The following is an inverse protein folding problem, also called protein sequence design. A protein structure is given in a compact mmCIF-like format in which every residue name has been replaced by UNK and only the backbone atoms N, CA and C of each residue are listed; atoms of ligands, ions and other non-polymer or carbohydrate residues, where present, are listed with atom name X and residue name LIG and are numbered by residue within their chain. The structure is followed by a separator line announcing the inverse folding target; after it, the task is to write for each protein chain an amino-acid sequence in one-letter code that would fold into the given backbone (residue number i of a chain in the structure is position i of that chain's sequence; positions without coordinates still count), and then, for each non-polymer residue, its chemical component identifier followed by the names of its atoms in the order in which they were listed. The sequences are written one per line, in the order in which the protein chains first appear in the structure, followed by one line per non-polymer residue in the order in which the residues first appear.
data_IF_005523482644
#
_entry.id   IF_005523482644
#
_cell.length_a   1.000
_cell.length_b   1.000
_cell.length_c   1.000
_cell.angle_alpha   90.00
_cell.angle_beta   90.00
_cell.angle_gamma   90.00
#
_symmetry.space_group_name_H-M   'P 1'
#
loop_
_entity.id
_entity.type
_entity.pdbx_description
1 polymer ?
#
# COMPACT_ATOMS: atom_id res chain seq x y z
N UNK A 1 -9.17 37.48 -1.74
CA UNK A 1 -8.30 36.29 -1.94
C UNK A 1 -6.99 36.61 -1.55
N UNK A 2 -6.50 35.80 -0.15
CA UNK A 2 -5.06 36.44 0.29
C UNK A 2 -4.49 35.05 -0.52
N UNK A 3 -2.92 35.46 -1.02
CA UNK A 3 -2.50 34.92 -1.43
C UNK A 3 -1.45 34.18 -0.44
N UNK A 4 -1.99 32.45 -0.27
CA UNK A 4 -1.61 32.14 1.05
C UNK A 4 0.19 31.80 1.13
N UNK A 5 0.83 32.04 -0.60
CA UNK A 5 2.05 31.96 -0.83
C UNK A 5 2.62 33.38 -1.20
N UNK A 6 3.59 33.81 -0.63
CA UNK A 6 3.70 35.07 -0.77
C UNK A 6 4.14 35.66 -2.26
N UNK A 7 5.13 34.76 -2.55
CA UNK A 7 5.34 34.64 -4.26
C UNK A 7 4.59 33.15 -5.00
N UNK A 8 3.83 33.64 -5.67
CA UNK A 8 3.09 32.42 -6.59
C UNK A 8 4.43 31.21 -7.05
N UNK A 9 5.38 31.91 -7.53
CA UNK A 9 6.20 31.31 -8.54
C UNK A 9 7.24 30.35 -7.64
N UNK A 10 7.19 30.46 -6.13
CA UNK A 10 7.82 29.85 -5.37
C UNK A 10 6.78 28.89 -4.36
N UNK A 11 5.85 28.78 -4.58
CA UNK A 11 5.38 27.90 -4.11
C UNK A 11 5.46 26.14 -4.54
N UNK A 12 5.87 25.42 -3.49
CA UNK A 12 5.90 24.25 -3.66
C UNK A 12 5.11 23.25 -4.77
N UNK A 13 5.16 22.37 -5.44
CA UNK A 13 4.57 21.54 -5.97
C UNK A 13 3.23 20.79 -4.75
N UNK A 14 2.35 20.82 -5.64
CA UNK A 14 1.14 20.47 -4.29
C UNK A 14 0.90 18.79 -4.06
N UNK A 15 2.17 18.35 -4.44
CA UNK A 15 2.44 16.96 -4.37
C UNK A 15 4.00 16.43 -4.95
N UNK A 16 3.95 15.92 -3.83
CA UNK A 16 5.87 15.22 -4.19
C UNK A 16 6.30 13.89 -4.98
N UNK A 17 6.71 13.37 -5.42
CA UNK A 17 6.94 11.83 -5.66
C UNK A 17 7.14 11.25 -4.93
N UNK A 18 6.96 10.33 -4.19
CA UNK A 18 7.89 9.85 -2.91
C UNK A 18 9.22 9.04 -4.01
N UNK A 19 10.34 8.89 -2.81
CA UNK A 19 11.51 7.70 -3.17
C UNK A 19 10.69 6.43 -3.05
N UNK A 20 11.37 5.64 -3.63
CA UNK A 20 11.21 4.03 -3.81
C UNK A 20 11.31 3.52 -2.77
N UNK A 21 11.84 3.86 -1.79
CA UNK A 21 12.07 3.42 0.06
C UNK A 21 10.54 3.73 0.82
N UNK A 22 10.52 5.26 0.03
CA UNK A 22 9.07 6.04 1.07
C UNK A 22 7.88 4.83 0.48
N UNK A 23 8.27 4.68 -1.00
CA UNK A 23 6.82 4.32 -1.25
C UNK A 23 6.68 2.48 -0.79
N UNK A 24 7.71 2.15 -0.72
CA UNK A 24 7.77 0.72 0.05
C UNK A 24 7.47 0.61 1.40
N UNK A 25 7.69 1.45 2.13
CA UNK A 25 7.13 2.17 3.23
C UNK A 25 5.48 2.39 3.76
N UNK A 26 5.13 3.16 2.83
CA UNK A 26 3.86 3.78 2.54
C UNK A 26 3.00 2.51 2.64
N UNK A 27 3.32 1.33 1.51
CA UNK A 27 2.84 0.67 0.96
C UNK A 27 2.88 -0.94 1.60
N UNK A 28 3.63 -0.88 2.10
CA UNK A 28 3.93 -2.85 2.15
C UNK A 28 4.74 -2.86 3.88
N UNK A 29 5.62 -1.82 4.32
CA UNK A 29 6.21 -2.05 5.92
C UNK A 29 5.73 -0.34 6.34
N UNK A 30 5.06 -0.30 7.34
CA UNK A 30 5.24 0.91 8.36
C UNK A 30 3.57 1.03 8.84
N UNK A 31 3.25 1.90 9.95
CA UNK A 31 2.39 2.16 10.72
C UNK A 31 1.16 2.34 9.50
N UNK A 32 -0.02 2.43 9.87
CA UNK A 32 -1.05 2.84 8.64
C UNK A 32 -0.57 2.40 7.03
N UNK A 33 0.62 1.31 7.11
CA UNK A 33 0.47 1.08 5.39
C UNK A 33 -0.60 0.20 4.54
N UNK A 34 -1.12 0.69 3.67
CA UNK A 34 -2.18 -0.24 2.80
C UNK A 34 -1.98 -1.73 2.82
N UNK A 35 -0.92 -2.56 3.24
CA UNK A 35 -0.56 -4.05 3.43
C UNK A 35 -1.20 -4.21 4.96
N UNK A 36 -1.02 -3.63 5.89
CA UNK A 36 -1.46 -3.73 7.39
C UNK A 36 -2.78 -2.98 7.46
N UNK A 37 -3.75 -2.27 6.79
CA UNK A 37 -4.82 -1.64 6.38
C UNK A 37 -5.58 -2.84 6.13
N UNK A 38 -4.98 -3.25 4.86
CA UNK A 38 -5.75 -4.49 4.36
C UNK A 38 -5.66 -5.69 5.23
N UNK A 39 -4.66 -6.16 6.29
CA UNK A 39 -4.91 -6.88 7.16
C UNK A 39 -5.70 -6.90 8.34
N UNK A 40 -5.55 -5.65 8.87
CA UNK A 40 -6.49 -5.20 10.01
C UNK A 40 -8.28 -5.33 9.69
N UNK A 41 -8.35 -4.76 8.64
CA UNK A 41 -9.81 -4.92 7.62
C UNK A 41 -10.16 -6.60 7.64
N UNK A 42 -9.51 -7.55 6.90
CA UNK A 42 -9.68 -8.89 6.93
C UNK A 42 -9.81 -9.63 8.69
N UNK A 43 -8.93 -9.31 9.49
CA UNK A 43 -8.59 -9.84 10.87
C UNK A 43 -9.97 -10.22 11.04
N UNK A 44 -11.28 -9.61 11.17
CA UNK A 44 -12.51 -9.83 12.21
C UNK A 44 -13.31 -10.92 11.10
N UNK A 45 -12.70 -10.75 10.16
CA UNK A 45 -13.24 -11.74 9.25
C UNK A 45 -12.67 -13.50 8.61
N UNK A 46 -11.44 -13.62 9.60
CA UNK A 46 -10.58 -14.88 9.10
C UNK A 46 -10.53 -15.44 10.66
N UNK A 47 -10.16 -16.63 10.05
CA UNK A 47 -9.58 -17.35 11.27
C UNK A 47 -8.34 -17.11 11.02
N UNK A 48 -8.13 -17.38 12.82
CA UNK A 48 -6.76 -17.13 13.22
C UNK A 48 -5.64 -17.33 12.57
N UNK A 49 -5.46 -18.94 12.77
CA UNK A 49 -4.34 -19.42 11.98
C UNK A 49 -4.46 -19.39 10.28
N UNK A 50 -5.43 -19.00 9.36
CA UNK A 50 -5.42 -18.50 8.18
C UNK A 50 -4.51 -16.83 8.34
N UNK A 51 -4.87 -16.48 9.41
CA UNK A 51 -4.59 -14.67 9.12
C UNK A 51 -3.14 -15.00 9.56
N UNK A 52 -2.87 -15.40 10.73
CA UNK A 52 -1.49 -16.08 10.97
C UNK A 52 -0.39 -16.11 10.00
N UNK A 53 -0.77 -17.30 8.91
CA UNK A 53 0.03 -17.44 7.76
C UNK A 53 -0.23 -16.34 6.99
N UNK A 54 -0.92 -16.02 6.81
CA UNK A 54 -0.79 -14.45 5.58
C UNK A 54 -0.18 -13.44 6.29
N UNK A 55 0.18 -13.19 7.70
CA UNK A 55 1.23 -12.57 7.95
C UNK A 55 2.24 -12.56 8.27
N UNK A 56 2.54 -14.11 8.03
CA UNK A 56 4.00 -14.31 7.91
C UNK A 56 4.39 -14.36 6.74
N UNK A 57 3.72 -14.94 5.53
CA UNK A 57 4.04 -14.75 4.18
C UNK A 57 4.20 -13.20 3.62
N UNK A 58 3.48 -12.62 4.27
CA UNK A 58 3.57 -10.77 4.01
C UNK A 58 4.67 -11.08 4.21
N UNK A 59 5.49 -10.94 5.85
CA UNK A 59 6.57 -10.59 6.36
C UNK A 59 7.88 -11.07 4.87
N UNK A 60 7.57 -12.68 4.07
CA UNK A 60 8.95 -13.16 3.38
C UNK A 60 8.39 -12.51 2.54
N UNK A 61 7.60 -11.53 1.99
CA UNK A 61 7.46 -11.13 0.86
C UNK A 61 7.44 -9.57 0.91
N UNK A 62 8.71 -9.40 1.63
CA UNK A 62 9.13 -7.79 1.64
C UNK A 62 9.85 -7.76 0.85
N UNK A 63 9.63 -6.29 -0.05
CA UNK A 63 10.21 -6.15 -1.25
C UNK A 63 12.04 -5.46 -0.92
N UNK A 64 11.73 -5.10 0.12
CA UNK A 64 13.07 -4.22 1.28
C UNK A 64 14.43 -5.19 1.11
N UNK A 65 15.19 -4.21 0.62
CA UNK A 65 17.21 -4.97 0.38
C UNK A 65 17.01 -5.01 -0.83
N UNK A 66 15.72 -5.28 -1.85
CA UNK A 66 15.78 -5.24 -3.12
C UNK A 66 16.86 -4.02 -4.56
N UNK A 67 17.94 -4.78 -4.85
CA UNK A 67 18.24 -3.30 -5.88
C UNK A 67 17.00 -2.84 -6.67
N UNK A 68 15.95 -3.41 -7.08
CA UNK A 68 15.01 -2.97 -7.52
C UNK A 68 13.81 -2.68 -6.59
N UNK A 69 13.60 -2.36 -6.09
CA UNK A 69 11.60 -1.80 -5.08
C UNK A 69 11.33 -1.54 -5.62
N UNK A 70 10.91 -1.46 -6.76
CA UNK A 70 9.74 -1.11 -8.05
C UNK A 70 9.29 -2.12 -8.10
N UNK A 71 10.26 -3.25 -8.99
CA UNK A 71 9.55 -4.19 -9.62
C UNK A 71 9.18 -5.57 -8.40
N UNK A 72 10.14 -5.75 -7.06
CA UNK A 72 9.89 -6.36 -6.38
C UNK A 72 8.49 -5.85 -5.79
N UNK A 73 8.33 -4.82 -5.41
CA UNK A 73 7.18 -4.54 -4.99
C UNK A 73 5.91 -5.02 -5.95
N UNK A 74 6.05 -4.52 -7.32
CA UNK A 74 5.13 -5.43 -8.16
C UNK A 74 4.87 -6.83 -7.93
N UNK A 75 5.95 -7.69 -7.75
CA UNK A 75 5.81 -8.65 -7.80
C UNK A 75 5.23 -9.16 -6.48
N UNK A 76 5.78 -8.53 -5.58
CA UNK A 76 5.02 -9.08 -3.57
C UNK A 76 3.48 -8.29 -4.03
N UNK A 77 3.16 -7.74 -4.71
CA UNK A 77 1.23 -7.47 -4.48
C UNK A 77 1.04 -8.15 -5.41
N UNK A 78 1.43 -8.57 -6.64
CA UNK A 78 0.76 -9.87 -7.73
C UNK A 78 0.89 -10.94 -6.79
N UNK A 79 2.03 -11.24 -5.96
CA UNK A 79 1.35 -12.78 -4.65
C UNK A 79 0.51 -12.47 -4.22
N UNK A 80 0.41 -11.00 -3.50
CA UNK A 80 -0.57 -10.60 -2.16
C UNK A 80 -1.97 -10.58 -3.37
N UNK A 81 -2.08 -10.44 -3.89
CA UNK A 81 -3.82 -10.38 -5.17
C UNK A 81 -3.87 -11.99 -4.71
N UNK A 82 -2.71 -12.53 -5.57
CA UNK A 82 -3.43 -14.36 -5.64
C UNK A 82 -3.64 -14.82 -4.84
N UNK A 83 -2.63 -14.66 -3.31
CA UNK A 83 -2.88 -15.50 -2.33
C UNK A 83 -4.49 -14.66 -1.76
N UNK A 84 -4.63 -13.26 -1.37
CA UNK A 84 -5.71 -12.94 -1.05
C UNK A 84 -6.94 -13.54 -1.79
N UNK A 85 -7.04 -13.80 -3.06
CA UNK A 85 -7.81 -14.22 -4.14
C UNK A 85 -8.23 -15.43 -3.65
N UNK A 86 -7.24 -16.33 -3.76
CA UNK A 86 -7.62 -17.59 -2.97
C UNK A 86 -8.32 -17.51 -1.77
N UNK A 87 -8.58 -16.98 -1.02
CA UNK A 87 -9.47 -16.60 0.41
C UNK A 87 -10.66 -17.24 -0.02
N UNK A 88 -11.78 -17.59 1.09
CA UNK A 88 -13.14 -17.73 0.91
C UNK A 88 -14.09 -16.38 0.96
N UNK A 89 -14.35 -16.35 -0.44
CA UNK A 89 -15.73 -15.36 -0.19
C UNK A 89 -16.64 -15.61 0.93
N UNK A 90 -17.07 -14.76 1.24
CA UNK A 90 -18.04 -14.66 2.00
C UNK A 90 -19.14 -13.46 2.40
N UNK A 91 -20.14 -13.62 2.95
CA UNK A 91 -21.07 -12.02 2.31
C UNK A 91 -20.31 -10.71 3.56
N UNK A 92 -19.43 -11.47 4.53
CA UNK A 92 -19.08 -10.22 4.90
C UNK A 92 -17.36 -9.81 4.64
N UNK A 93 -16.85 -10.91 3.70
CA UNK A 93 -15.81 -10.26 3.56
C UNK A 93 -15.25 -10.90 2.11
N UNK A 94 -15.34 -9.62 1.29
CA UNK A 94 -14.76 -9.85 -0.74
C UNK A 94 -13.73 -9.91 -0.96
N UNK A 95 -13.16 -10.83 -0.43
CA UNK A 95 -11.32 -10.66 -1.12
C UNK A 95 -11.48 -10.72 -2.24
N UNK A 96 -12.36 -10.96 -3.57
CA UNK A 96 -12.24 -11.02 -4.61
C UNK A 96 -12.01 -9.73 -5.22
N UNK A 97 -12.73 -8.49 -4.51
CA UNK A 97 -13.06 -7.33 -4.93
C UNK A 97 -11.64 -6.37 -4.05
N UNK A 98 -10.91 -7.00 -2.76
CA UNK A 98 -9.89 -6.62 -2.32
C UNK A 98 -8.33 -6.72 -2.99
N UNK A 99 -9.07 -7.94 -4.26
CA UNK A 99 -7.34 -8.58 -4.60
C UNK A 99 -7.30 -7.25 -5.82
N UNK A 100 -8.58 -7.21 -6.55
CA UNK A 100 -8.75 -6.05 -7.70
C UNK A 100 -8.35 -5.27 -7.18
N UNK A 101 -8.34 -4.29 -5.86
CA UNK A 101 -7.26 -3.02 -5.64
C UNK A 101 -5.66 -3.13 -5.69
N UNK A 102 -5.15 -4.53 -4.62
CA UNK A 102 -3.97 -4.50 -5.18
C UNK A 102 -3.51 -4.91 -6.54
N UNK A 103 -4.41 -5.15 -7.79
CA UNK A 103 -3.94 -5.16 -8.78
C UNK A 103 -3.72 -3.74 -9.59
N UNK A 104 -4.62 -2.94 -9.10
CA UNK A 104 -4.37 -1.60 -9.28
C UNK A 104 -3.11 -0.79 -8.56
N UNK A 105 -2.85 -1.04 -7.40
CA UNK A 105 -1.72 -0.94 -6.63
C UNK A 105 -0.43 -1.30 -7.55
N UNK A 106 -0.29 -2.76 -7.74
CA UNK A 106 0.66 -3.62 -8.76
C UNK A 106 1.37 -2.32 -9.39
N UNK A 107 0.39 -1.98 -10.54
CA UNK A 107 0.46 -1.69 -11.53
C UNK A 107 0.57 0.49 -11.61
N UNK A 108 0.31 0.66 -10.65
CA UNK A 108 1.00 1.95 -10.42
C UNK A 108 2.19 2.55 -10.43
N UNK A 109 2.33 3.47 -10.99
CA UNK A 109 3.68 4.35 -11.51
C UNK A 109 4.23 4.58 -10.40
N UNK A 110 3.56 6.06 -10.32
CA UNK A 110 3.78 6.99 -9.31
C UNK A 110 2.42 7.19 -8.03
N UNK A 111 3.48 7.15 -6.57
CA UNK A 111 3.03 7.40 -5.37
C UNK A 111 3.18 8.89 -5.19
N UNK A 112 2.27 9.50 -4.98
CA UNK A 112 2.42 10.89 -4.76
C UNK A 112 1.75 11.13 -3.52
N UNK A 113 2.37 12.03 -2.18
CA UNK A 113 1.82 12.72 -1.12
C UNK A 113 1.77 14.02 -1.08
N UNK A 114 0.49 14.51 -0.31
CA UNK A 114 0.44 16.00 -0.25
C UNK A 114 0.83 15.77 1.06
N UNK A 115 1.80 16.51 1.52
CA UNK A 115 1.83 17.56 2.40
C UNK A 115 1.25 18.86 2.84
N UNK A 116 0.43 19.02 3.36
CA UNK A 116 -0.30 20.33 3.44
C UNK A 116 0.11 20.50 4.93
N UNK A 117 1.65 21.28 5.11
CA UNK A 117 1.91 21.91 6.51
C UNK A 117 1.52 22.94 6.32
N UNK A 118 -0.01 23.64 6.12
CA UNK A 118 -0.71 25.00 6.46
C UNK A 118 0.56 25.20 8.66
N UNK A 119 1.67 26.11 8.20
CA UNK A 119 2.07 27.01 9.53
C UNK A 119 1.29 28.47 9.30
#
# INVERSE_FOLDING_TARGET
MRSVFGDPNKAPPPLEKLSPEAVVSVLWKGEGSLVEELVQCMAPHMEEGLLNDLKEKIREHDPSGSVDLRRELQKSFLWLRDEVRSLPCTYKCRHDTAADLIHLYAYTKYFRVRELTFL
#
